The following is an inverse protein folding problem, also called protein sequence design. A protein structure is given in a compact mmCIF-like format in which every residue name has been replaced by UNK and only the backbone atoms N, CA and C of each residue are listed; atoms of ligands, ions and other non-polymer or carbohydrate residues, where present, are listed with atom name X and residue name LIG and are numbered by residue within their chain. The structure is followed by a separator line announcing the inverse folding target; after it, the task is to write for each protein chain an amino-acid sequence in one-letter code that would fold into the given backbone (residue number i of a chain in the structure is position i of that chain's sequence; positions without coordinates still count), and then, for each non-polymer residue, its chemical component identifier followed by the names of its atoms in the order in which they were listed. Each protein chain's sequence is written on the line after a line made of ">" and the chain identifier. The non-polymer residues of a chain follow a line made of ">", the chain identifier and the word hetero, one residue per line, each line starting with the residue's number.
data_IF_489871865449
#
_entry.id   IF_489871865449
#
_cell.length_a   1.000
_cell.length_b   1.000
_cell.length_c   1.000
_cell.angle_alpha   90.00
_cell.angle_beta   90.00
_cell.angle_gamma   90.00
#
_symmetry.space_group_name_H-M   'P 1'
#
loop_
_entity.id
_entity.type
_entity.pdbx_description
1 polymer ?
#
# COMPACT_ATOMS: atom_id res chain seq x y z
N UNK A 1 -19.21 -22.93 36.19
CA UNK A 1 -18.09 -21.27 36.12
C UNK A 1 -17.15 -21.57 35.16
N UNK A 2 -16.06 -22.35 35.88
CA UNK A 2 -14.99 -23.06 35.28
C UNK A 2 -15.15 -22.98 33.69
N UNK A 3 -16.22 -24.05 32.89
CA UNK A 3 -15.98 -24.62 31.90
C UNK A 3 -17.09 -23.37 30.90
N UNK A 4 -17.41 -22.29 30.97
CA UNK A 4 -17.85 -21.15 30.44
C UNK A 4 -16.70 -20.27 30.44
N UNK A 5 -16.11 -20.07 31.50
CA UNK A 5 -14.74 -19.31 30.97
C UNK A 5 -13.40 -19.64 30.20
N UNK A 6 -13.30 -21.35 30.54
CA UNK A 6 -12.74 -21.98 29.56
C UNK A 6 -13.13 -21.57 28.13
N UNK A 7 -13.94 -22.06 27.46
CA UNK A 7 -14.44 -22.05 26.49
C UNK A 7 -14.51 -20.22 25.83
N UNK A 8 -15.16 -19.44 26.34
CA UNK A 8 -14.62 -17.78 26.44
C UNK A 8 -13.31 -17.78 25.59
N UNK A 9 -11.93 -17.87 26.61
CA UNK A 9 -10.84 -17.45 26.59
C UNK A 9 -10.42 -18.17 25.11
N UNK A 10 -10.83 -19.52 25.40
CA UNK A 10 -10.65 -20.30 23.42
C UNK A 10 -11.07 -19.47 22.35
N UNK A 11 -12.59 -19.29 22.46
CA UNK A 11 -13.26 -18.48 21.50
C UNK A 11 -12.00 -16.70 21.23
N UNK A 12 -11.92 -16.26 22.22
CA UNK A 12 -11.00 -15.22 22.08
C UNK A 12 -9.52 -15.20 21.23
N UNK A 13 -8.97 -16.76 21.46
CA UNK A 13 -7.57 -16.99 20.87
C UNK A 13 -7.69 -17.12 19.75
N UNK A 14 -8.89 -18.12 19.02
CA UNK A 14 -9.04 -18.61 17.88
C UNK A 14 -9.29 -17.01 17.03
N UNK A 15 -10.41 -16.08 17.57
CA UNK A 15 -10.31 -14.96 16.79
C UNK A 15 -9.65 -13.54 16.63
N UNK A 16 -8.03 -13.83 17.80
CA UNK A 16 -7.32 -13.48 17.61
C UNK A 16 -6.19 -13.93 16.61
N UNK A 17 -5.61 -15.22 16.73
CA UNK A 17 -5.45 -15.62 15.36
C UNK A 17 -5.62 -15.72 14.01
N UNK A 18 -7.23 -15.79 13.69
CA UNK A 18 -8.11 -15.30 12.98
C UNK A 18 -7.33 -14.34 12.01
N UNK A 19 -7.54 -13.20 13.30
CA UNK A 19 -7.01 -11.86 12.73
C UNK A 19 -5.47 -11.32 12.43
N UNK A 20 -4.72 -11.76 13.37
CA UNK A 20 -3.57 -11.94 12.91
C UNK A 20 -2.94 -12.54 11.37
N UNK A 21 -3.81 -13.95 11.33
CA UNK A 21 -3.44 -14.47 9.98
C UNK A 21 -4.06 -13.50 8.99
N UNK A 22 -5.40 -13.16 8.99
CA UNK A 22 -5.58 -12.33 8.34
C UNK A 22 -4.93 -10.99 7.71
N UNK A 23 -4.17 -10.26 8.75
CA UNK A 23 -3.07 -9.34 8.41
C UNK A 23 -1.63 -9.33 7.75
N UNK A 24 -1.06 -10.78 8.06
CA UNK A 24 -0.46 -10.76 7.47
C UNK A 24 -0.08 -11.72 5.87
N UNK A 25 -1.54 -12.09 5.86
CA UNK A 25 -1.64 -12.51 4.28
C UNK A 25 -2.05 -11.79 3.60
N UNK A 26 -1.84 -10.36 3.64
CA UNK A 26 -2.57 -9.15 2.91
C UNK A 26 -1.42 -8.05 2.16
N UNK A 27 -1.39 -7.85 1.45
CA UNK A 27 -0.04 -7.10 0.48
C UNK A 27 -0.42 -5.57 1.44
N UNK A 28 0.69 -4.96 1.62
CA UNK A 28 0.99 -3.45 1.35
C UNK A 28 1.79 -2.74 1.17
N UNK A 29 1.07 -1.48 0.76
CA UNK A 29 2.06 -0.57 0.16
C UNK A 29 1.84 0.66 1.34
N UNK A 30 3.03 1.38 2.01
CA UNK A 30 3.01 2.19 3.22
C UNK A 30 4.17 3.95 2.60
N UNK A 31 2.88 4.78 2.10
CA UNK A 31 3.29 5.91 1.62
C UNK A 31 3.75 6.75 2.87
N UNK A 32 4.81 6.97 2.95
CA UNK A 32 5.82 8.47 4.18
C UNK A 32 5.74 9.60 3.41
N UNK A 33 4.66 10.65 4.09
CA UNK A 33 5.32 11.95 3.00
C UNK A 33 6.32 12.94 4.40
N UNK A 34 7.67 12.55 3.66
CA UNK A 34 8.52 13.48 4.59
C UNK A 34 8.99 14.73 4.86
N UNK A 35 8.14 15.16 3.39
CA UNK A 35 7.40 16.76 3.35
C UNK A 35 6.70 17.80 3.94
N UNK A 36 7.18 18.89 4.10
CA UNK A 36 5.93 19.89 4.77
C UNK A 36 4.45 19.94 4.25
N UNK A 37 4.07 19.35 2.83
CA UNK A 37 3.31 19.92 1.97
C UNK A 37 2.15 18.52 2.19
N UNK A 38 1.47 18.78 1.67
CA UNK A 38 -0.12 17.88 1.42
C UNK A 38 0.34 17.28 0.41
N UNK A 39 0.29 15.67 -0.05
CA UNK A 39 0.22 14.74 -1.57
C UNK A 39 -0.76 14.76 -1.50
N UNK A 40 -0.83 14.43 -2.77
CA UNK A 40 -2.74 14.38 -3.65
C UNK A 40 -2.15 13.88 -4.83
N UNK A 41 -3.67 13.67 -5.30
CA UNK A 41 -3.57 12.77 -7.06
C UNK A 41 -2.18 12.06 -7.68
N UNK A 42 -2.03 11.27 -6.71
CA UNK A 42 -1.27 10.48 -7.10
C UNK A 42 -2.50 8.74 -7.39
N UNK A 43 -1.87 7.81 -7.88
CA UNK A 43 -2.26 7.18 -8.59
C UNK A 43 -1.75 5.84 -8.52
N UNK A 44 -2.06 4.72 -8.26
CA UNK A 44 -1.39 3.39 -8.54
C UNK A 44 -1.80 1.95 -9.56
N UNK A 45 -1.04 1.24 -9.92
CA UNK A 45 -2.00 0.04 -10.80
C UNK A 45 -0.70 -1.05 -10.97
N UNK A 46 -1.35 -2.09 -11.26
CA UNK A 46 -0.87 -3.40 -11.27
C UNK A 46 -0.78 -3.27 -12.39
N UNK A 47 0.21 -3.98 -12.80
CA UNK A 47 0.89 -3.65 -14.45
C UNK A 47 -0.38 -5.16 -15.86
N UNK A 48 -1.19 -5.77 -14.97
CA UNK A 48 -2.24 -6.47 -15.63
C UNK A 48 -3.48 -5.39 -15.28
N UNK A 49 -3.77 -4.40 -14.99
CA UNK A 49 -4.76 -3.61 -15.15
C UNK A 49 -4.59 -2.52 -15.87
N UNK A 50 -6.01 -2.19 -16.51
CA UNK A 50 -6.39 -0.94 -17.77
C UNK A 50 -6.79 0.19 -17.08
N UNK A 51 -6.66 0.27 -15.99
CA UNK A 51 -6.89 1.61 -15.42
C UNK A 51 -5.90 2.30 -13.78
N UNK A 52 -6.16 3.25 -13.54
CA UNK A 52 -5.54 3.80 -12.64
C UNK A 52 -6.00 3.93 -11.10
N UNK A 53 -5.79 3.29 -10.01
CA UNK A 53 -6.51 3.42 -9.23
C UNK A 53 -5.75 4.97 -8.17
N UNK A 54 -6.96 5.75 -7.77
CA UNK A 54 -6.40 7.29 -6.77
C UNK A 54 -6.10 6.36 -5.29
N UNK A 55 -4.78 7.16 -4.57
CA UNK A 55 -4.63 6.62 -3.44
C UNK A 55 -5.02 7.28 -2.21
N UNK A 56 -5.03 8.36 -2.50
CA UNK A 56 -5.85 9.04 -1.54
C UNK A 56 -4.62 10.19 -0.90
N UNK A 57 -4.92 11.52 -0.17
CA UNK A 57 -4.37 12.71 0.61
C UNK A 57 -3.36 11.51 1.60
N UNK A 58 -2.07 12.40 1.42
CA UNK A 58 -1.12 11.94 2.31
C UNK A 58 -0.22 13.03 3.13
N UNK A 59 -1.41 13.54 4.25
CA UNK A 59 -0.76 14.91 5.25
C UNK A 59 0.51 15.41 5.43
N UNK A 60 0.70 16.70 5.57
CA UNK A 60 2.62 16.58 5.91
C UNK A 60 3.10 15.95 7.11
N UNK A 61 4.01 15.06 6.83
CA UNK A 61 4.96 14.31 7.69
C UNK A 61 3.78 13.23 8.24
N UNK A 62 3.18 12.78 7.30
CA UNK A 62 1.91 11.96 7.70
C UNK A 62 2.45 10.52 7.33
N UNK A 63 1.76 9.90 6.97
CA UNK A 63 1.96 8.28 6.75
C UNK A 63 0.31 7.46 6.16
N UNK A 64 0.24 7.16 5.35
CA UNK A 64 -1.04 6.69 4.96
C UNK A 64 -0.21 5.06 4.25
N UNK A 65 -1.18 3.81 4.94
CA UNK A 65 -1.19 2.28 4.75
C UNK A 65 -2.39 2.37 3.86
N UNK A 66 -1.92 1.37 2.68
CA UNK A 66 -2.86 1.16 1.88
C UNK A 66 -2.95 -0.79 1.54
N UNK A 67 -4.09 -1.63 2.30
CA UNK A 67 -3.95 -2.92 1.79
C UNK A 67 -4.40 -3.02 0.24
N UNK A 68 -3.63 -4.17 -0.21
CA UNK A 68 -3.70 -4.06 -1.98
C UNK A 68 -3.73 -5.26 -2.06
N UNK A 69 -4.48 -5.65 -3.04
CA UNK A 69 -4.55 -7.26 -3.63
C UNK A 69 -4.46 -7.31 -4.77
N UNK A 70 -4.05 -8.19 -5.40
CA UNK A 70 -3.76 -7.68 -7.00
C UNK A 70 -5.43 -8.41 -7.49
N UNK A 71 -5.74 -8.11 -8.65
CA UNK A 71 -6.25 -8.27 -9.25
C UNK A 71 -6.90 -9.67 -9.32
N UNK A 72 -7.86 -10.43 -9.29
CA UNK A 72 -8.50 -11.51 -9.68
C UNK A 72 -7.47 -12.45 -11.09
N UNK A 73 -7.48 -11.66 -12.28
CA UNK A 73 -6.58 -12.09 -13.33
C UNK A 73 -5.17 -11.97 -13.37
N UNK A 74 -5.00 -11.08 -12.30
CA UNK A 74 -3.52 -11.48 -12.07
C UNK A 74 -2.58 -11.82 -11.75
N UNK A 75 -1.70 -12.88 -12.36
CA UNK A 75 -1.03 -13.89 -12.30
C UNK A 75 0.61 -13.50 -11.41
N UNK A 76 1.27 -12.53 -12.68
CA UNK A 76 2.51 -11.36 -12.41
C UNK A 76 2.35 -10.42 -12.19
N UNK A 77 3.65 -9.70 -12.09
CA UNK A 77 3.99 -8.12 -12.79
C UNK A 77 4.54 -7.54 -11.79
N UNK A 78 4.12 -6.02 -12.17
CA UNK A 78 4.44 -4.75 -11.56
C UNK A 78 3.35 -4.50 -10.54
N UNK A 79 4.02 -2.94 -9.71
CA UNK A 79 3.12 -2.36 -9.06
C UNK A 79 3.54 -1.10 -9.57
N UNK A 80 2.96 0.11 -10.28
CA UNK A 80 3.60 1.26 -10.74
C UNK A 80 2.96 2.11 -10.03
N UNK A 81 3.43 3.64 -9.72
CA UNK A 81 2.77 4.67 -9.55
C UNK A 81 2.94 5.78 -10.50
N UNK A 82 1.79 6.30 -10.28
CA UNK A 82 1.23 7.29 -11.44
C UNK A 82 1.53 9.42 -10.71
N UNK A 83 2.07 9.77 -11.02
CA UNK A 83 1.79 11.62 -10.79
C UNK A 83 2.15 12.10 -11.83
N UNK A 84 1.25 13.73 -11.42
CA UNK A 84 1.73 14.54 -13.07
C UNK A 84 2.91 15.70 -11.81
N UNK A 85 3.75 16.19 -13.26
CA UNK A 85 4.49 17.16 -12.41
C UNK A 85 3.71 18.89 -12.92
N UNK A 86 4.39 19.67 -12.00
CA UNK A 86 3.36 21.18 -12.26
C UNK A 86 3.16 21.33 -13.95
N UNK A 87 3.94 20.84 -14.80
CA UNK A 87 3.88 21.30 -16.25
C UNK A 87 2.49 20.05 -16.29
N UNK A 88 2.00 19.27 -15.91
CA UNK A 88 1.13 18.11 -16.68
C UNK A 88 1.46 17.09 -17.15
N UNK A 89 2.81 17.10 -16.81
CA UNK A 89 3.69 15.92 -17.96
C UNK A 89 3.49 14.68 -16.56
N UNK A 90 3.52 13.64 -17.59
CA UNK A 90 2.75 12.31 -16.20
C UNK A 90 4.51 11.76 -16.21
N UNK A 91 4.54 11.39 -14.92
CA UNK A 91 5.77 10.74 -14.15
C UNK A 91 5.04 9.20 -13.20
N UNK A 92 5.98 8.19 -14.21
CA UNK A 92 5.46 6.41 -13.79
C UNK A 92 6.80 6.32 -12.89
N UNK A 93 6.55 5.97 -11.44
CA UNK A 93 7.47 4.86 -10.67
C UNK A 93 7.87 3.74 -10.57
N UNK A 94 8.22 2.37 -10.62
CA UNK A 94 7.78 1.31 -10.05
C UNK A 94 7.74 1.05 -9.11
N UNK A 95 7.29 0.71 -8.16
CA UNK A 95 7.32 0.86 -6.47
C UNK A 95 7.39 -0.67 -6.00
N UNK A 96 6.68 -1.91 -6.80
CA UNK A 96 7.08 -3.07 -6.58
C UNK A 96 7.87 -3.41 -8.23
N UNK A 97 8.95 -4.18 -8.39
CA UNK A 97 9.67 -4.63 -8.96
C UNK A 97 8.90 -5.74 -9.46
N UNK A 98 8.52 -7.07 -8.52
CA UNK A 98 7.94 -7.92 -9.74
C UNK A 98 6.97 -8.51 -8.08
N UNK A 99 6.10 -8.94 -8.49
CA UNK A 99 5.48 -9.77 -7.88
C UNK A 99 4.39 -10.52 -8.57
N UNK A 100 4.21 -11.83 -7.11
CA UNK A 100 3.26 -12.63 -7.79
C UNK A 100 1.95 -12.88 -7.42
N UNK A 101 0.67 -13.54 -8.18
CA UNK A 101 -0.45 -13.53 -7.61
C UNK A 101 -0.61 -13.91 -5.67
N UNK A 102 0.08 -15.11 -5.30
CA UNK A 102 0.05 -15.37 -3.90
C UNK A 102 1.03 -15.17 -3.16
N UNK A 103 2.06 -14.34 -3.51
CA UNK A 103 2.81 -13.93 -3.09
C UNK A 103 2.49 -12.33 -2.35
N UNK A 104 3.03 -11.80 -0.94
CA UNK A 104 3.04 -10.75 -0.23
C UNK A 104 4.30 -10.06 -0.01
N UNK A 105 3.82 -8.64 -0.09
CA UNK A 105 4.43 -7.83 -0.65
C UNK A 105 4.43 -7.03 0.41
N UNK A 106 5.72 -6.26 1.30
CA UNK A 106 5.23 -4.96 2.56
C UNK A 106 6.05 -4.28 1.60
N UNK A 107 6.06 -2.95 1.13
CA UNK A 107 6.81 -2.08 0.49
C UNK A 107 6.33 -0.66 1.25
N UNK A 108 7.60 0.18 1.89
CA UNK A 108 7.64 1.25 2.23
C UNK A 108 8.14 2.22 0.80
N UNK A 109 7.37 3.49 0.77
CA UNK A 109 7.40 4.26 -0.39
C UNK A 109 7.37 5.74 0.60
N UNK A 110 8.88 6.39 0.35
CA UNK A 110 8.99 7.46 1.53
C UNK A 110 9.54 8.42 0.28
N UNK A 111 8.63 9.62 0.32
CA UNK A 111 8.60 10.78 -0.60
C UNK A 111 9.27 12.16 0.86
N UNK A 112 10.40 11.69 -0.37
CA UNK A 112 11.56 12.58 0.56
C UNK A 112 11.52 14.42 0.52
N UNK A 113 11.12 14.94 -0.86
CA UNK A 113 11.26 15.93 -1.13
C UNK A 113 10.04 16.38 -2.25
N UNK A 114 9.35 16.94 -2.48
CA UNK A 114 8.50 17.71 -3.85
C UNK A 114 9.43 18.96 -4.49
N UNK A 115 9.99 18.97 -5.41
CA UNK A 115 10.04 20.06 -6.35
C UNK A 115 9.23 19.96 -7.78
N UNK A 116 8.83 21.22 -8.33
CA UNK A 116 8.19 21.17 -9.41
C UNK A 116 7.09 20.70 -9.92
N UNK A 117 6.27 19.93 -8.56
CA UNK A 117 5.64 18.80 -8.76
C UNK A 117 6.24 17.51 -8.70
N UNK A 118 7.71 17.38 -9.40
CA UNK A 118 8.39 16.01 -8.71
C UNK A 118 8.60 15.83 -7.86
N UNK A 119 8.31 14.22 -7.20
CA UNK A 119 8.62 13.44 -5.91
C UNK A 119 9.99 13.00 -6.30
N UNK A 120 10.95 13.26 -5.26
CA UNK A 120 12.08 12.16 -4.83
C UNK A 120 11.79 10.97 -3.75
N UNK A 121 11.60 9.96 -4.30
CA UNK A 121 11.76 9.04 -3.76
C UNK A 121 12.30 7.96 -3.39
N UNK A 122 11.93 7.37 -2.33
CA UNK A 122 13.03 6.13 -1.72
C UNK A 122 12.32 5.10 -1.68
N UNK A 123 12.58 3.70 -1.75
CA UNK A 123 11.53 2.44 -2.18
C UNK A 123 12.67 2.05 -0.95
N UNK A 124 11.75 1.04 -0.07
CA UNK A 124 12.37 0.10 1.41
C UNK A 124 11.46 -0.88 1.07
#
# INVERSE_FOLDING_TARGET
>A
MKRIITLIIGIVIVLSAMFYFKRENTSTITFNNKTRESIENFEIKYSSEDSWEKVGEIKPKGKLIIKSDPPENFQEGTVDLRYFDKNGNEKVENIVGYTEKLSKFHVKVEILSVKDGIFKIEIK
#
